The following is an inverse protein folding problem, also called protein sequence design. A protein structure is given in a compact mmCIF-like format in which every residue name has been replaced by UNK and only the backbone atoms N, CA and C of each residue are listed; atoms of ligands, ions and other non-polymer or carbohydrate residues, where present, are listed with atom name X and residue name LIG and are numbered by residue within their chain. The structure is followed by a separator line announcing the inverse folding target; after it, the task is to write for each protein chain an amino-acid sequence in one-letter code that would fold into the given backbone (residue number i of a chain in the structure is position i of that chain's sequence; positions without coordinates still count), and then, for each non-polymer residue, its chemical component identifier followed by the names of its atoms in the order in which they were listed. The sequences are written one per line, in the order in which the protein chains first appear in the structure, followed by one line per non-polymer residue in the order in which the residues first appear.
data_IF_574503418070
#
_entry.id   IF_574503418070
#
_cell.length_a   1.000
_cell.length_b   1.000
_cell.length_c   1.000
_cell.angle_alpha   90.00
_cell.angle_beta   90.00
_cell.angle_gamma   90.00
#
_symmetry.space_group_name_H-M   'P 1'
#
loop_
_entity.id
_entity.type
_entity.pdbx_description
1 polymer ?
#
# COMPACT_ATOMS: atom_id res chain seq x y z
N UNK A 1 10.43 -22.44 5.17
CA UNK A 1 9.38 -21.83 4.74
C UNK A 1 9.56 -20.79 3.54
N UNK A 2 8.46 -21.29 2.00
CA UNK A 2 8.88 -20.55 1.23
C UNK A 2 8.58 -19.39 1.10
N UNK A 3 9.15 -18.44 0.22
CA UNK A 3 8.90 -16.54 0.18
C UNK A 3 7.64 -16.79 -0.24
N UNK A 4 6.88 -15.38 -0.13
CA UNK A 4 5.84 -14.94 -0.23
C UNK A 4 5.65 -13.85 -1.17
N UNK A 5 6.24 -13.72 -2.64
CA UNK A 5 7.09 -12.50 -3.02
C UNK A 5 5.48 -12.02 -3.86
N UNK A 6 4.33 -12.57 -3.68
CA UNK A 6 3.48 -11.50 -3.82
C UNK A 6 2.91 -10.70 -2.91
N UNK A 7 3.19 -11.45 -1.59
CA UNK A 7 2.95 -9.93 -0.26
C UNK A 7 3.63 -8.97 -0.53
N UNK A 8 4.97 -9.01 -0.68
CA UNK A 8 5.69 -7.62 -1.58
C UNK A 8 4.58 -6.97 -2.36
N UNK A 9 4.57 -7.73 -3.67
CA UNK A 9 3.47 -6.49 -4.54
C UNK A 9 2.48 -6.02 -3.57
N UNK A 10 1.57 -6.76 -3.05
CA UNK A 10 0.70 -6.68 -2.19
C UNK A 10 0.48 -5.51 -1.39
N UNK A 11 1.46 -4.66 -0.52
CA UNK A 11 1.87 -4.12 0.38
C UNK A 11 2.22 -3.12 -0.62
N UNK A 12 3.10 -2.95 -1.93
CA UNK A 12 3.30 -2.11 -2.67
C UNK A 12 1.80 -1.51 -3.08
N UNK A 13 0.66 -2.75 -4.32
CA UNK A 13 -0.47 -1.63 -3.91
C UNK A 13 -0.90 -1.12 -2.97
N UNK A 14 -1.05 -1.83 -1.71
CA UNK A 14 -1.66 -1.35 -0.49
C UNK A 14 -0.65 0.69 -0.10
N UNK A 15 0.24 0.47 -0.49
CA UNK A 15 1.17 2.34 -0.64
C UNK A 15 0.12 3.24 -1.34
N UNK A 16 0.30 2.53 -2.83
CA UNK A 16 -0.18 3.43 -3.74
C UNK A 16 -1.96 3.88 -3.30
N UNK A 17 -2.32 3.50 -2.48
CA UNK A 17 -4.40 3.60 -2.36
C UNK A 17 -4.60 4.87 -2.04
N UNK A 18 -3.41 5.64 -1.06
CA UNK A 18 -3.36 6.92 -1.01
C UNK A 18 -3.40 7.83 -2.09
N UNK A 19 -2.67 7.63 -2.46
CA UNK A 19 -2.35 8.48 -3.90
C UNK A 19 -3.99 8.51 -4.78
N UNK A 20 -4.09 7.19 -5.03
CA UNK A 20 -5.46 6.96 -5.68
C UNK A 20 -6.57 7.58 -5.05
N UNK A 21 -6.97 7.47 -3.70
CA UNK A 21 -7.65 8.48 -3.08
C UNK A 21 -7.47 10.03 -2.85
N UNK A 22 -6.44 10.90 -2.98
CA UNK A 22 -6.22 12.00 -3.15
C UNK A 22 -6.28 12.06 -5.18
N UNK A 23 -6.12 11.34 -5.69
CA UNK A 23 -6.88 11.34 -7.32
C UNK A 23 -7.91 11.44 -7.45
N UNK A 24 -8.38 10.55 -6.90
CA UNK A 24 -10.03 10.52 -6.86
C UNK A 24 -10.73 11.81 -6.49
N UNK A 25 -10.01 12.63 -5.77
CA UNK A 25 -10.22 13.44 -4.99
C UNK A 25 -10.50 14.84 -6.04
N UNK A 26 -8.71 15.03 -6.38
CA UNK A 26 -8.32 16.14 -7.66
C UNK A 26 -9.31 15.60 -8.91
N UNK A 27 -10.05 14.46 -9.23
CA UNK A 27 -10.44 13.88 -10.85
C UNK A 27 -11.87 14.88 -10.48
N UNK A 28 -12.37 14.84 -9.23
CA UNK A 28 -14.06 14.97 -9.30
C UNK A 28 -14.81 15.43 -9.75
N UNK A 29 -15.75 15.33 -11.13
CA UNK A 29 -16.68 16.11 -11.69
C UNK A 29 -17.74 15.70 -11.57
N UNK A 30 -18.35 16.83 -11.17
CA UNK A 30 -19.92 17.05 -10.77
C UNK A 30 -20.85 16.46 -11.74
N UNK A 31 -20.47 16.69 -13.23
CA UNK A 31 -20.80 16.22 -14.15
C UNK A 31 -21.32 14.41 -15.19
N UNK A 32 -20.25 14.21 -14.52
CA UNK A 32 -19.79 12.86 -14.31
C UNK A 32 -21.25 11.95 -13.33
N UNK A 33 -21.11 12.45 -12.04
CA UNK A 33 -21.69 11.97 -11.42
C UNK A 33 -23.03 11.99 -11.46
N UNK A 34 -23.84 13.25 -11.74
CA UNK A 34 -24.98 13.34 -12.29
C UNK A 34 -25.59 12.67 -13.62
N UNK A 35 -24.00 12.77 -14.51
CA UNK A 35 -24.73 11.88 -15.41
C UNK A 35 -24.92 10.27 -15.01
N UNK A 36 -24.62 9.65 -14.20
CA UNK A 36 -24.36 8.40 -13.97
C UNK A 36 -25.64 8.16 -12.75
N UNK A 37 -25.52 9.28 -11.69
CA UNK A 37 -27.40 9.13 -11.04
C UNK A 37 -28.44 9.15 -12.15
N UNK A 38 -28.23 9.83 -13.07
CA UNK A 38 -29.60 10.09 -13.85
C UNK A 38 -29.72 8.57 -15.10
N UNK A 39 -28.51 7.72 -15.17
CA UNK A 39 -28.84 6.77 -15.67
C UNK A 39 -28.89 5.81 -14.96
N UNK A 40 -28.82 5.72 -13.63
CA UNK A 40 -28.97 4.72 -12.42
C UNK A 40 -30.54 4.45 -12.40
N UNK A 41 -30.99 5.89 -12.01
CA UNK A 41 -32.59 6.11 -10.98
C UNK A 41 -32.94 6.68 -12.69
N UNK A 42 -33.37 6.82 -13.89
CA UNK A 42 -34.25 7.24 -14.43
C UNK A 42 -33.97 6.47 -15.41
N UNK A 43 -33.80 5.43 -16.18
CA UNK A 43 -33.66 4.41 -17.38
C UNK A 43 -32.98 4.93 -18.66
N UNK A 44 -33.45 6.24 -18.53
CA UNK A 44 -33.67 6.71 -19.53
C UNK A 44 -32.65 7.89 -20.48
N UNK A 45 -30.89 6.97 -20.17
CA UNK A 45 -29.76 7.84 -21.03
C UNK A 45 -28.95 6.77 -21.56
N UNK A 46 -29.01 6.99 -22.49
CA UNK A 46 -27.50 6.61 -23.52
C UNK A 46 -26.23 7.29 -23.35
N UNK A 47 -25.59 6.42 -22.21
CA UNK A 47 -24.08 6.85 -21.79
C UNK A 47 -22.88 6.80 -22.80
N UNK A 48 -23.09 8.32 -23.17
CA UNK A 48 -21.90 8.12 -25.00
C UNK A 48 -20.64 7.84 -24.25
N UNK A 49 -20.38 6.99 -24.11
CA UNK A 49 -18.38 6.82 -24.14
C UNK A 49 -18.17 7.88 -24.55
N UNK A 50 -18.34 8.38 -25.57
CA UNK A 50 -17.44 9.29 -26.57
C UNK A 50 -17.21 10.91 -25.90
N UNK A 51 -18.10 11.16 -25.04
CA UNK A 51 -17.99 12.59 -24.12
C UNK A 51 -17.15 12.34 -22.52
N UNK A 52 -16.88 11.12 -22.86
CA UNK A 52 -15.32 11.07 -21.43
C UNK A 52 -14.16 11.88 -21.63
N UNK A 53 -13.79 12.76 -20.83
CA UNK A 53 -12.97 13.78 -20.15
C UNK A 53 -11.68 12.76 -19.75
N UNK A 54 -10.29 13.05 -20.11
CA UNK A 54 -9.34 12.28 -19.40
C UNK A 54 -9.41 12.30 -17.92
N UNK A 55 -10.06 13.57 -17.52
CA UNK A 55 -10.54 13.47 -16.06
C UNK A 55 -11.42 12.55 -15.23
N UNK A 56 -12.15 11.97 -16.45
CA UNK A 56 -13.81 11.22 -15.86
C UNK A 56 -12.61 9.73 -15.85
N UNK A 57 -12.07 9.66 -16.65
CA UNK A 57 -10.93 8.04 -16.74
C UNK A 57 -10.16 8.08 -15.49
N UNK A 58 -9.33 9.10 -15.31
CA UNK A 58 -8.63 8.59 -13.89
C UNK A 58 -9.54 8.69 -12.56
N UNK A 59 -10.61 9.40 -12.55
CA UNK A 59 -12.12 9.65 -11.32
C UNK A 59 -12.08 7.70 -11.18
N UNK A 60 -12.68 7.38 -12.51
CA UNK A 60 -12.95 5.45 -12.77
C UNK A 60 -11.88 4.55 -11.70
N UNK A 61 -10.53 4.73 -12.97
CA UNK A 61 -9.04 4.32 -12.41
C UNK A 61 -9.02 4.18 -10.65
N UNK A 62 -9.56 5.42 -10.16
CA UNK A 62 -8.93 5.66 -8.93
C UNK A 62 -10.24 5.08 -8.13
N UNK A 63 -11.19 4.92 -8.31
CA UNK A 63 -11.82 4.27 -7.93
C UNK A 63 -11.77 2.61 -7.65
N UNK A 64 -11.87 2.00 -8.98
CA UNK A 64 -11.35 0.98 -8.61
C UNK A 64 -9.67 0.31 -7.90
N UNK A 65 -9.09 1.46 -7.93
CA UNK A 65 -7.96 1.11 -7.16
C UNK A 65 -7.82 1.14 -5.67
N UNK A 66 -8.67 1.74 -5.09
CA UNK A 66 -9.21 2.23 -3.93
C UNK A 66 -9.78 0.97 -3.48
N UNK A 67 -11.08 1.10 -4.32
CA UNK A 67 -11.44 -0.76 -4.00
C UNK A 67 -10.49 -1.97 -3.92
N UNK A 68 -9.65 -2.27 -4.91
CA UNK A 68 -8.91 -2.80 -4.99
C UNK A 68 -8.04 -2.95 -3.46
N UNK A 69 -7.51 -1.85 -3.02
CA UNK A 69 -6.40 -1.38 -1.93
C UNK A 69 -7.37 -1.93 -0.31
N UNK A 70 -8.47 -1.57 -0.85
CA UNK A 70 -9.87 -2.25 0.72
C UNK A 70 -9.96 -3.61 0.51
N UNK A 71 -9.77 -4.65 -0.68
CA UNK A 71 -10.12 -5.75 -0.35
C UNK A 71 -8.64 -6.36 -0.04
N UNK A 72 -7.61 -5.84 -0.42
CA UNK A 72 -6.51 -5.58 -0.02
C UNK A 72 -6.45 -5.95 1.52
N UNK A 73 -6.98 -5.08 2.00
CA UNK A 73 -6.29 -4.70 3.29
C UNK A 73 -7.51 -5.65 4.20
N UNK A 74 -8.92 -5.49 3.92
CA UNK A 74 -9.19 -6.89 4.30
C UNK A 74 -9.15 -8.04 4.51
N UNK A 75 -8.41 -8.79 3.21
CA UNK A 75 -7.20 -10.12 2.79
C UNK A 75 -6.25 -10.25 3.71
N UNK A 76 -5.63 -9.13 3.91
CA UNK A 76 -4.22 -8.90 4.63
C UNK A 76 -5.00 -9.07 6.15
N UNK A 77 -5.73 -8.22 6.81
CA UNK A 77 -6.53 -8.82 7.96
C UNK A 77 -6.64 -10.19 8.54
N UNK A 78 -7.48 -10.57 7.44
CA UNK A 78 -7.61 -12.49 7.87
C UNK A 78 -6.99 -12.87 7.15
N UNK A 79 -5.72 -12.77 6.61
CA UNK A 79 -4.98 -14.02 6.24
C UNK A 79 -3.69 -14.06 7.20
N UNK A 80 -3.74 -13.39 8.34
CA UNK A 80 -3.09 -13.23 9.53
C UNK A 80 -3.40 -14.56 10.91
N UNK A 81 -4.73 -15.34 10.36
CA UNK A 81 -5.11 -16.59 11.07
C UNK A 81 -3.91 -17.76 10.33
N UNK A 82 -3.45 -17.75 9.07
CA UNK A 82 -2.61 -19.06 9.24
C UNK A 82 -1.02 -19.00 8.27
N UNK A 83 -0.04 -20.01 8.71
CA UNK A 83 0.73 -20.04 8.26
C UNK A 83 2.15 -19.57 8.99
N UNK A 84 1.94 -19.21 10.26
CA UNK A 84 3.31 -18.64 11.54
C UNK A 84 4.03 -19.78 11.65
N UNK A 85 5.59 -19.20 11.94
CA UNK A 85 6.53 -20.25 12.15
C UNK A 85 6.30 -21.02 13.93
N UNK A 86 7.21 -21.63 14.21
CA UNK A 86 7.36 -21.97 15.41
C UNK A 86 8.12 -20.68 15.98
N UNK A 87 7.48 -20.75 17.30
CA UNK A 87 8.01 -19.63 18.23
C UNK A 87 9.48 -19.48 18.30
N UNK A 88 9.82 -17.82 18.24
CA UNK A 88 11.78 -17.92 18.47
C UNK A 88 11.72 -16.29 18.96
N UNK A 89 12.78 -16.57 19.25
CA UNK A 89 12.96 -14.88 20.36
C UNK A 89 13.38 -14.08 19.76
N UNK A 90 13.19 -12.70 19.53
CA UNK A 90 13.88 -11.46 19.42
C UNK A 90 15.04 -11.06 19.97
N UNK A 91 16.29 -10.10 19.71
CA UNK A 91 16.91 -9.64 20.20
C UNK A 91 17.51 -8.35 19.50
N UNK A 92 18.14 -7.75 19.83
CA UNK A 92 18.47 -6.19 19.63
C UNK A 92 17.65 -5.22 18.52
N UNK A 93 16.29 -5.03 19.20
CA UNK A 93 15.53 -4.13 18.53
C UNK A 93 15.67 -2.77 18.22
N UNK A 94 15.82 -2.32 17.17
CA UNK A 94 16.09 -0.94 16.74
C UNK A 94 14.65 -0.55 16.20
N UNK A 95 14.27 0.31 16.45
CA UNK A 95 12.55 0.86 15.70
C UNK A 95 12.81 2.02 14.36
N UNK A 96 12.35 1.39 13.50
CA UNK A 96 12.58 2.10 12.30
C UNK A 96 11.69 3.04 11.46
N UNK A 97 10.64 3.04 12.83
CA UNK A 97 9.15 4.10 12.25
C UNK A 97 9.91 5.82 11.41
N UNK A 98 11.00 5.88 11.47
CA UNK A 98 11.31 7.50 10.80
C UNK A 98 11.32 7.50 9.33
N UNK A 99 11.66 6.29 9.07
CA UNK A 99 11.50 6.67 7.13
C UNK A 99 9.98 6.94 6.41
N UNK A 100 9.24 7.00 7.23
CA UNK A 100 7.49 6.99 6.82
C UNK A 100 7.04 8.59 5.96
N UNK A 101 7.59 9.33 6.99
CA UNK A 101 6.92 10.78 6.88
C UNK A 101 7.70 11.30 5.58
N UNK A 102 9.18 10.82 5.67
CA UNK A 102 9.88 11.49 3.98
C UNK A 102 9.28 10.75 2.91
N UNK A 103 8.92 9.54 2.87
CA UNK A 103 7.90 9.19 1.90
C UNK A 103 6.86 9.49 1.16
N UNK A 104 5.72 10.24 2.21
CA UNK A 104 4.61 10.68 2.07
C UNK A 104 5.38 12.44 1.66
N UNK A 105 6.15 12.92 1.98
CA UNK A 105 6.61 14.24 1.73
C UNK A 105 6.93 14.66 0.55
N UNK A 106 8.16 13.72 -0.22
CA UNK A 106 8.66 13.49 -1.15
C UNK A 106 8.15 13.54 -2.40
N UNK A 107 7.53 11.87 -2.69
CA UNK A 107 6.81 11.35 -3.73
C UNK A 107 5.23 11.72 -3.63
N UNK A 108 4.27 11.79 -2.77
CA UNK A 108 3.36 12.00 -2.60
C UNK A 108 2.76 12.97 -2.89
N UNK A 109 3.31 14.19 -1.86
CA UNK A 109 2.86 15.66 -2.15
C UNK A 109 3.23 16.20 -3.49
N UNK A 110 4.04 16.34 -4.71
CA UNK A 110 4.18 17.18 -5.91
C UNK A 110 2.48 15.99 -6.70
N UNK A 111 2.62 14.78 -6.38
CA UNK A 111 1.63 13.99 -7.32
C UNK A 111 0.09 14.35 -6.47
N UNK A 112 -0.05 14.48 -5.40
CA UNK A 112 -1.83 14.62 -5.38
C UNK A 112 -1.91 16.48 -5.54
N UNK A 113 -1.02 17.49 -6.08
CA UNK A 113 -1.39 18.30 -6.24
C UNK A 113 -0.95 18.27 -8.07
N UNK A 114 -0.81 17.90 -8.69
CA UNK A 114 -0.95 17.54 -10.10
C UNK A 114 -2.23 17.67 -10.51
N UNK A 115 -2.53 18.61 -11.37
CA UNK A 115 -4.05 18.33 -11.75
C UNK A 115 -4.22 17.49 -13.46
N UNK A 116 -5.38 16.40 -13.47
CA UNK A 116 -5.36 15.66 -14.41
C UNK A 116 -6.12 16.20 -15.76
N UNK A 117 -6.56 17.35 -15.59
CA UNK A 117 -7.60 17.84 -17.01
C UNK A 117 -6.49 17.57 -18.25
N UNK A 118 -5.30 17.15 -18.51
CA UNK A 118 -4.62 17.28 -19.94
C UNK A 118 -4.04 15.50 -20.22
N UNK A 119 -4.08 15.54 -20.87
CA UNK A 119 -3.64 14.03 -21.61
C UNK A 119 -1.82 14.45 -21.15
N UNK A 120 -1.51 14.98 -21.39
CA UNK A 120 0.04 15.15 -20.67
C UNK A 120 0.75 15.28 -19.48
N UNK A 121 -0.70 15.56 -18.39
CA UNK A 121 0.01 16.12 -17.23
C UNK A 121 -0.12 14.37 -16.62
N UNK A 122 -1.64 13.74 -17.24
CA UNK A 122 -1.75 12.39 -16.68
C UNK A 122 -0.66 11.27 -17.36
N UNK A 123 0.07 11.47 -18.01
CA UNK A 123 0.99 10.58 -18.88
C UNK A 123 2.20 11.06 -17.68
N UNK A 124 2.74 11.87 -17.55
CA UNK A 124 3.55 12.71 -16.45
C UNK A 124 3.17 11.89 -15.43
N UNK A 125 2.47 11.64 -14.89
CA UNK A 125 1.63 11.23 -13.46
C UNK A 125 1.84 9.75 -13.74
N UNK A 126 1.47 9.16 -14.71
CA UNK A 126 1.76 7.61 -15.02
C UNK A 126 3.35 6.97 -14.63
N UNK A 127 4.24 8.44 -15.16
CA UNK A 127 5.54 7.94 -15.29
C UNK A 127 6.22 8.47 -14.10
N UNK A 128 5.66 9.13 -13.17
CA UNK A 128 6.32 8.91 -11.95
C UNK A 128 6.02 7.75 -11.23
N UNK A 129 4.48 7.34 -11.01
CA UNK A 129 4.12 6.34 -10.60
C UNK A 129 5.08 5.08 -10.42
N UNK A 130 5.31 5.03 -12.02
CA UNK A 130 6.23 3.79 -12.50
C UNK A 130 7.73 4.13 -12.05
N UNK A 131 8.28 5.36 -12.09
CA UNK A 131 9.50 5.41 -11.27
C UNK A 131 9.62 5.54 -9.68
N UNK A 132 8.51 5.88 -8.85
CA UNK A 132 8.49 5.59 -7.96
C UNK A 132 8.42 4.05 -7.29
N UNK A 133 7.88 3.48 -8.10
CA UNK A 133 7.17 1.38 -8.57
C UNK A 133 8.73 1.01 -8.31
N UNK A 134 9.80 1.61 -9.30
CA UNK A 134 10.94 1.01 -9.44
C UNK A 134 11.66 1.06 -8.85
N UNK A 135 12.01 2.36 -7.94
CA UNK A 135 12.52 2.85 -7.14
C UNK A 135 12.07 1.89 -5.72
N UNK A 136 11.33 1.53 -5.38
CA UNK A 136 10.85 0.96 -3.79
C UNK A 136 10.91 -0.38 -4.02
N UNK A 137 10.75 -1.41 -5.15
CA UNK A 137 11.11 -2.17 -5.66
C UNK A 137 12.54 -2.53 -5.01
N UNK A 138 13.44 -1.43 -5.78
CA UNK A 138 14.52 -2.12 -5.70
C UNK A 138 15.42 -1.75 -4.02
N UNK A 139 14.76 -0.68 -3.62
CA UNK A 139 15.26 -0.18 -2.34
C UNK A 139 14.16 -1.37 -1.28
N UNK A 140 13.51 -1.82 -1.28
CA UNK A 140 13.20 -3.29 -0.07
C UNK A 140 12.29 -2.50 0.54
N UNK A 141 11.79 -0.99 0.49
CA UNK A 141 11.11 0.04 1.20
C UNK A 141 9.81 -0.66 1.16
N UNK A 142 9.46 -1.27 0.87
CA UNK A 142 7.76 -1.39 0.61
C UNK A 142 6.69 -1.55 1.75
N UNK A 143 7.52 -2.56 2.89
CA UNK A 143 6.83 -1.64 4.34
C UNK A 143 6.71 -0.81 4.63
N UNK A 144 8.06 0.63 4.16
CA UNK A 144 7.69 1.71 5.20
C UNK A 144 5.74 2.50 4.89
N UNK A 145 5.34 1.47 4.41
CA UNK A 145 3.74 2.31 4.00
C UNK A 145 3.00 2.79 5.20
N UNK A 146 2.75 4.18 4.69
CA UNK A 146 1.92 4.85 6.00
C UNK A 146 0.63 4.46 6.41
N UNK A 147 -0.11 2.88 5.29
CA UNK A 147 -1.02 2.38 5.28
C UNK A 147 -1.17 1.23 6.18
N UNK A 148 0.10 0.79 6.42
CA UNK A 148 0.43 0.04 7.24
C UNK A 148 0.81 0.54 8.62
N UNK A 149 0.95 1.69 8.99
CA UNK A 149 1.24 2.27 10.19
C UNK A 149 -0.47 2.86 10.65
N UNK A 150 -1.36 3.21 9.47
CA UNK A 150 -2.41 3.03 9.82
C UNK A 150 -3.01 2.45 10.48
N UNK A 151 -2.65 0.91 10.09
CA UNK A 151 -3.70 -0.40 10.83
C UNK A 151 -2.75 -0.86 11.92
N UNK A 152 -1.52 -0.13 12.36
CA UNK A 152 -0.98 0.02 13.73
C UNK A 152 0.23 -0.96 13.59
N UNK A 153 0.88 -1.63 12.18
CA UNK A 153 2.02 -1.92 12.16
C UNK A 153 2.99 -1.16 12.44
N UNK A 154 4.46 -1.72 13.29
CA UNK A 154 5.98 -0.76 13.45
C UNK A 154 7.32 -1.60 12.97
N UNK A 155 7.69 -1.11 12.51
CA UNK A 155 8.80 -1.69 11.63
C UNK A 155 9.91 -1.39 12.41
N UNK A 156 10.70 -2.57 12.76
CA UNK A 156 11.75 -3.40 13.57
C UNK A 156 13.07 -3.33 12.66
N UNK A 157 13.95 -3.20 13.10
CA UNK A 157 15.56 -4.25 12.72
C UNK A 157 15.45 -5.26 13.92
N UNK A 158 15.45 -6.18 13.99
CA UNK A 158 15.94 -7.39 15.00
C UNK A 158 16.30 -8.65 14.87
N UNK A 159 17.29 -9.01 15.19
CA UNK A 159 17.88 -10.35 15.46
C UNK A 159 16.95 -11.47 15.78
N UNK A 160 16.30 -12.31 14.91
CA UNK A 160 15.67 -13.28 15.19
C UNK A 160 16.22 -14.64 15.50
N UNK A 161 16.19 -15.43 16.24
CA UNK A 161 16.48 -16.71 16.38
C UNK A 161 15.92 -18.09 15.90
N UNK A 162 16.27 -18.22 14.77
CA UNK A 162 15.87 -19.31 14.01
C UNK A 162 16.84 -20.15 13.10
N UNK A 163 17.19 -21.49 14.13
CA UNK A 163 17.99 -22.02 13.74
C UNK A 163 19.31 -21.51 13.18
N UNK A 164 19.88 -20.41 13.70
CA UNK A 164 20.62 -19.54 13.43
C UNK A 164 20.22 -17.70 13.96
N UNK A 165 21.30 -16.76 14.08
CA UNK A 165 20.59 -15.75 14.37
C UNK A 165 20.60 -14.91 12.86
N UNK A 166 19.72 -14.36 13.06
CA UNK A 166 19.60 -13.59 11.68
C UNK A 166 19.27 -12.29 11.68
N UNK A 167 19.76 -10.84 11.10
CA UNK A 167 19.25 -9.85 11.17
C UNK A 167 18.42 -9.65 10.01
N UNK A 168 16.82 -9.34 10.44
CA UNK A 168 16.05 -9.23 9.38
C UNK A 168 15.11 -7.74 9.62
N UNK A 169 14.06 -7.22 9.01
CA UNK A 169 12.95 -6.45 9.26
C UNK A 169 11.95 -7.27 9.53
N UNK A 170 11.33 -7.06 10.54
CA UNK A 170 10.08 -7.43 11.38
C UNK A 170 9.19 -6.43 11.53
N UNK A 171 8.04 -6.48 10.94
CA UNK A 171 7.29 -5.90 10.99
C UNK A 171 5.87 -6.63 11.90
N UNK A 172 5.45 -5.87 13.02
CA UNK A 172 4.66 -6.15 14.19
C UNK A 172 3.92 -5.18 14.11
N UNK A 173 2.59 -5.62 14.94
CA UNK A 173 1.28 -4.88 15.01
C UNK A 173 1.27 -4.31 16.50
N UNK A 174 1.97 -5.24 17.37
CA UNK A 174 2.52 -4.78 18.84
C UNK A 174 3.58 -3.63 18.96
N UNK A 175 4.27 -3.71 20.21
CA UNK A 175 5.36 -3.15 20.72
C UNK A 175 5.86 -4.25 21.06
N UNK A 176 7.15 -4.44 20.08
CA UNK A 176 8.26 -5.62 20.21
C UNK A 176 8.77 -4.98 21.56
N UNK A 177 9.55 -5.76 22.05
CA UNK A 177 10.50 -5.59 23.52
C UNK A 177 12.05 -6.63 23.12
N UNK A 178 12.96 -6.42 23.66
CA UNK A 178 13.85 -7.69 23.58
C UNK A 178 13.24 -8.61 24.56
N UNK A 179 13.54 -10.13 23.74
CA UNK A 179 13.07 -11.13 24.39
C UNK A 179 12.16 -11.71 24.59
N UNK A 180 10.93 -11.10 23.59
CA UNK A 180 9.70 -11.61 23.23
C UNK A 180 9.81 -12.49 22.32
N UNK A 181 8.99 -13.53 22.72
CA UNK A 181 8.49 -14.02 21.82
C UNK A 181 7.98 -14.35 20.43
N UNK A 182 8.31 -14.20 19.43
CA UNK A 182 7.61 -13.93 18.41
C UNK A 182 7.19 -15.59 17.35
N UNK A 183 6.36 -15.46 16.48
CA UNK A 183 5.93 -15.84 15.05
C UNK A 183 5.78 -15.43 14.15
N UNK A 184 6.73 -15.92 13.11
CA UNK A 184 6.92 -14.42 11.91
C UNK A 184 6.27 -15.95 10.84
N UNK A 185 6.02 -15.00 9.39
CA UNK A 185 5.76 -15.49 8.37
C UNK A 185 7.51 -14.68 7.52
N UNK A 186 7.63 -15.76 6.53
CA UNK A 186 8.45 -15.35 5.77
C UNK A 186 7.99 -14.29 4.95
N UNK A 187 8.10 -12.76 4.47
CA UNK A 187 7.89 -12.24 3.16
C UNK A 187 9.04 -12.36 2.34
N UNK A 188 10.02 -11.81 2.62
CA UNK A 188 11.22 -12.21 1.81
C UNK A 188 12.51 -12.98 2.71
N UNK A 189 13.72 -12.83 1.96
CA UNK A 189 15.01 -13.95 2.94
C UNK A 189 15.22 -11.95 3.68
N UNK A 190 14.81 -10.65 3.74
CA UNK A 190 15.01 -9.94 4.87
C UNK A 190 14.51 -9.09 5.61
N UNK A 191 12.98 -10.02 5.28
CA UNK A 191 11.82 -9.21 5.79
C UNK A 191 10.67 -9.99 6.46
N UNK A 192 10.22 -10.24 7.45
CA UNK A 192 9.55 -10.76 8.23
C UNK A 192 8.21 -10.16 8.80
N UNK A 193 7.08 -11.01 8.58
CA UNK A 193 5.70 -10.58 9.37
C UNK A 193 5.67 -11.06 10.83
N UNK A 194 5.74 -10.65 11.54
CA UNK A 194 5.77 -11.01 13.42
C UNK A 194 4.48 -10.86 14.24
N UNK A 195 4.37 -11.88 14.80
CA UNK A 195 3.00 -11.74 15.89
C UNK A 195 3.80 -11.99 16.95
N UNK A 196 3.81 -11.74 18.55
CA UNK A 196 4.10 -11.76 19.77
C UNK A 196 3.29 -12.74 20.01
N UNK A 197 3.74 -13.90 21.12
CA UNK A 197 3.16 -15.18 21.63
C UNK A 197 3.23 -15.02 23.13
#
# INVERSE_FOLDING_TARGET
MDSRPYLKTVLYILSLWLLFLSLLIMSYDKVLIKNVWDYIFTENFTFSISSLKVRNIVFIVSLIFIFIGAIILIVLANSFGSGWSVACTVSDISNENHEHLEFLTTYIMPLVFTDVDSKRTVLNLGLMIFVIGAIYVKTNRFYSNPSLAILGFRIYKANVHDRGVKKCTVICRSVLKSTDNIKYIKIDDETYLAKIV
#
